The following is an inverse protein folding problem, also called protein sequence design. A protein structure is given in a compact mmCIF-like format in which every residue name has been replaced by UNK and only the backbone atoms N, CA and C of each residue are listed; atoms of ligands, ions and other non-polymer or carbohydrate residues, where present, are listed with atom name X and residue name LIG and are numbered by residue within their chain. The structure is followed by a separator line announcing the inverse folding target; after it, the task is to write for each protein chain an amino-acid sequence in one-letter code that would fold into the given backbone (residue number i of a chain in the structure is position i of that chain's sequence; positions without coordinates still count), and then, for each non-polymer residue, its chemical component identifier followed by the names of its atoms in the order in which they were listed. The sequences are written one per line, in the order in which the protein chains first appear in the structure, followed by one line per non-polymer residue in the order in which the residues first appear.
data_IF_860980198874
#
_entry.id   IF_860980198874
#
_cell.length_a   1.000
_cell.length_b   1.000
_cell.length_c   1.000
_cell.angle_alpha   90.00
_cell.angle_beta   90.00
_cell.angle_gamma   90.00
#
_symmetry.space_group_name_H-M   'P 1'
#
loop_
_entity.id
_entity.type
_entity.pdbx_description
1 polymer ?
#
# COMPACT_ATOMS: atom_id res chain seq x y z
N UNK A 1 -55.85 6.33 14.29
CA UNK A 1 -55.28 7.57 14.18
C UNK A 1 -53.76 7.48 14.63
N UNK A 2 -52.82 6.75 14.05
CA UNK A 2 -51.59 6.19 14.54
C UNK A 2 -51.05 6.84 13.74
N UNK A 3 -50.20 7.96 14.81
CA UNK A 3 -48.54 8.38 14.60
C UNK A 3 -47.90 7.24 13.50
N UNK A 4 -47.67 7.19 12.62
CA UNK A 4 -46.66 6.47 12.37
C UNK A 4 -45.15 7.35 12.88
N UNK A 5 -44.49 7.03 13.52
CA UNK A 5 -42.74 7.31 14.02
C UNK A 5 -41.91 7.22 13.17
N UNK A 6 -41.89 7.83 12.45
CA UNK A 6 -40.78 7.74 11.01
C UNK A 6 -39.35 8.06 11.70
N UNK A 7 -38.88 6.54 12.17
CA UNK A 7 -37.44 6.64 12.84
C UNK A 7 -36.87 6.81 10.91
N UNK A 8 -36.31 8.21 11.15
CA UNK A 8 -35.01 8.58 10.40
C UNK A 8 -33.76 7.89 11.22
N UNK A 9 -33.27 6.33 9.94
CA UNK A 9 -32.14 5.39 10.44
C UNK A 9 -30.68 6.89 10.27
N UNK A 10 -30.67 7.16 11.22
CA UNK A 10 -29.36 7.93 11.37
C UNK A 10 -28.34 7.10 10.70
N UNK A 11 -28.00 7.27 9.44
CA UNK A 11 -26.56 6.49 9.03
C UNK A 11 -25.51 6.88 9.82
N UNK A 12 -25.24 5.88 10.41
CA UNK A 12 -23.74 6.20 11.27
C UNK A 12 -22.59 6.11 10.33
N UNK A 13 -22.33 7.88 9.78
CA UNK A 13 -21.14 7.77 8.74
C UNK A 13 -19.60 7.03 9.24
N UNK A 14 -19.15 6.54 8.06
CA UNK A 14 -18.07 6.01 9.08
C UNK A 14 -17.36 7.05 8.96
N UNK A 15 -16.54 7.76 10.06
CA UNK A 15 -15.50 8.82 9.55
C UNK A 15 -13.87 8.29 10.12
N UNK A 16 -13.26 8.51 9.69
CA UNK A 16 -11.83 8.12 10.13
C UNK A 16 -11.41 9.27 11.30
N UNK A 17 -10.69 8.18 12.39
CA UNK A 17 -10.47 9.00 13.39
C UNK A 17 -9.36 9.85 13.33
N UNK A 18 -8.13 9.04 12.77
CA UNK A 18 -6.90 9.63 12.32
C UNK A 18 -7.05 11.27 11.16
N UNK A 19 -8.17 11.48 10.74
CA UNK A 19 -8.05 12.28 9.35
C UNK A 19 -9.50 12.83 9.54
N UNK A 20 -9.43 13.60 10.46
CA UNK A 20 -10.88 14.14 10.54
C UNK A 20 -10.74 15.63 11.21
N UNK A 21 -10.14 16.64 10.30
CA UNK A 21 -9.66 17.96 10.70
C UNK A 21 -10.81 18.78 9.89
N UNK A 22 -12.48 19.11 9.73
CA UNK A 22 -12.82 19.43 8.78
C UNK A 22 -12.74 20.88 8.75
N UNK A 23 -12.27 21.76 9.36
CA UNK A 23 -12.04 23.14 10.23
C UNK A 23 -10.64 23.37 9.42
N UNK A 24 -9.88 22.84 8.69
CA UNK A 24 -8.37 22.52 7.98
C UNK A 24 -9.03 23.56 6.86
N UNK A 25 -8.06 24.51 6.72
CA UNK A 25 -7.88 25.46 5.65
C UNK A 25 -8.12 24.58 4.66
N UNK A 26 -8.99 24.54 3.40
CA UNK A 26 -9.13 23.91 2.24
C UNK A 26 -9.38 22.63 2.65
N UNK A 27 -10.27 22.17 3.52
CA UNK A 27 -10.78 20.79 3.95
C UNK A 27 -11.29 20.37 2.72
N UNK A 28 -10.76 19.22 2.11
CA UNK A 28 -11.51 17.97 1.36
C UNK A 28 -12.00 16.98 2.03
N UNK A 29 -13.28 16.90 1.69
CA UNK A 29 -13.78 15.56 1.95
C UNK A 29 -13.60 14.43 0.84
N UNK A 30 -12.71 13.43 1.77
CA UNK A 30 -12.47 12.27 0.22
C UNK A 30 -13.26 11.09 1.55
N UNK A 31 -13.79 10.25 0.25
CA UNK A 31 -14.84 9.17 0.15
C UNK A 31 -13.69 7.97 -0.23
N UNK A 32 -13.54 7.13 0.40
CA UNK A 32 -13.03 5.70 0.04
C UNK A 32 -14.30 4.83 -0.28
N UNK A 33 -13.77 3.87 -1.50
CA UNK A 33 -14.24 3.27 -2.33
C UNK A 33 -15.18 2.01 -1.20
N UNK A 34 -14.79 1.67 0.42
CA UNK A 34 -15.59 1.15 1.56
C UNK A 34 -16.50 2.59 1.89
N UNK A 35 -16.73 3.05 1.32
CA UNK A 35 -17.49 4.46 2.20
C UNK A 35 -16.82 5.10 3.70
N UNK A 36 -15.75 5.05 3.89
CA UNK A 36 -15.19 6.07 4.95
C UNK A 36 -14.71 7.09 4.52
N UNK A 37 -15.57 8.13 5.33
CA UNK A 37 -15.14 9.65 5.22
C UNK A 37 -13.75 10.27 5.94
N UNK A 38 -12.75 10.91 5.14
CA UNK A 38 -11.34 11.38 5.74
C UNK A 38 -11.84 13.29 5.35
N UNK A 39 -11.35 13.93 6.33
CA UNK A 39 -11.56 15.68 6.17
C UNK A 39 -9.70 15.38 5.99
N UNK A 40 -9.23 15.73 5.17
CA UNK A 40 -7.73 16.46 5.03
C UNK A 40 -7.78 17.44 3.81
N UNK A 41 -6.91 18.47 4.54
CA UNK A 41 -5.90 19.73 3.84
C UNK A 41 -6.33 19.38 2.71
N UNK A 42 -6.89 19.46 1.25
CA UNK A 42 -6.67 19.68 -0.23
C UNK A 42 -5.29 19.46 -1.04
N UNK A 43 -4.03 20.54 0.07
CA UNK A 43 -3.33 20.39 -0.57
C UNK A 43 -2.18 19.40 -0.43
N UNK A 44 -2.76 18.56 0.63
CA UNK A 44 -2.16 17.21 0.64
C UNK A 44 -2.05 16.04 -0.55
N UNK A 45 -3.42 16.08 -1.08
CA UNK A 45 -3.37 15.18 -2.50
C UNK A 45 -3.04 15.72 -3.80
N UNK A 46 -3.52 17.32 -3.46
CA UNK A 46 -2.65 18.11 -4.91
C UNK A 46 -1.52 18.21 -4.82
N UNK A 47 -0.54 18.58 -3.72
CA UNK A 47 0.99 18.11 -3.88
C UNK A 47 1.48 16.69 -4.54
N UNK A 48 0.58 15.70 -4.04
CA UNK A 48 1.29 14.46 -4.93
C UNK A 48 1.08 14.19 -6.01
N UNK A 49 -0.01 14.49 -6.28
CA UNK A 49 -0.36 14.28 -7.95
C UNK A 49 -0.96 15.54 -8.93
N UNK A 50 -0.37 15.63 -10.11
CA UNK A 50 -1.08 16.15 -11.30
C UNK A 50 -2.58 15.66 -11.28
N UNK A 51 -2.29 14.44 -11.60
CA UNK A 51 -3.80 14.17 -11.83
C UNK A 51 -5.35 14.52 -10.13
N UNK A 52 -4.70 13.98 -9.04
CA UNK A 52 -5.36 14.46 -8.69
C UNK A 52 -5.96 16.13 -8.25
N UNK A 53 -4.68 16.48 -8.18
CA UNK A 53 -4.78 18.19 -8.27
C UNK A 53 -6.08 18.44 -9.05
N UNK A 54 -5.57 18.15 -10.60
CA UNK A 54 -6.84 18.94 -11.86
C UNK A 54 -8.04 18.48 -11.02
N UNK A 55 -8.40 17.08 -10.84
CA UNK A 55 -9.92 16.31 -9.96
C UNK A 55 -10.06 17.38 -8.76
N UNK A 56 -9.16 17.97 -8.33
CA UNK A 56 -10.18 18.40 -6.91
C UNK A 56 -9.80 20.35 -7.21
N UNK A 57 -9.38 20.71 -8.39
CA UNK A 57 -9.98 21.91 -8.81
C UNK A 57 -11.17 22.01 -9.99
N UNK A 58 -11.22 20.83 -10.58
CA UNK A 58 -12.75 20.65 -10.93
C UNK A 58 -13.78 20.45 -10.33
N UNK A 59 -13.83 20.18 -8.90
CA UNK A 59 -14.38 19.85 -7.49
C UNK A 59 -14.38 21.54 -7.15
N UNK A 60 -13.38 22.35 -7.42
CA UNK A 60 -13.46 23.36 -7.07
C UNK A 60 -13.98 24.91 -7.86
N UNK A 61 -14.67 24.08 -8.42
CA UNK A 61 -15.37 25.01 -9.91
C UNK A 61 -16.72 25.44 -9.52
N UNK A 62 -17.49 26.76 -8.80
CA UNK A 62 -18.19 26.91 -8.49
C UNK A 62 -19.35 26.70 -9.72
N UNK A 63 -20.15 25.83 -9.92
CA UNK A 63 -21.52 25.98 -10.62
C UNK A 63 -22.29 26.98 -10.25
N UNK A 64 -21.86 28.09 -10.96
CA UNK A 64 -23.06 29.05 -10.78
C UNK A 64 -24.02 29.58 -9.62
N UNK A 65 -23.67 30.40 -8.59
CA UNK A 65 -24.33 31.72 -8.01
C UNK A 65 -25.17 30.87 -7.00
N UNK A 66 -25.18 30.72 -5.60
CA UNK A 66 -25.71 31.68 -4.35
C UNK A 66 -24.45 31.56 -3.30
N UNK A 67 -24.79 32.30 -2.61
CA UNK A 67 -23.40 33.46 -1.72
C UNK A 67 -24.26 32.45 -0.44
N UNK A 68 -23.94 32.07 0.48
CA UNK A 68 -24.33 31.73 1.58
C UNK A 68 -22.76 31.08 2.26
N UNK A 69 -22.13 32.14 3.42
CA UNK A 69 -21.14 30.93 4.07
C UNK A 69 -21.67 30.27 5.11
N UNK A 70 -21.91 29.04 5.17
CA UNK A 70 -21.87 28.09 6.59
C UNK A 70 -21.21 26.87 6.56
N UNK A 71 -20.37 26.24 7.21
CA UNK A 71 -19.46 25.07 7.25
C UNK A 71 -19.24 24.46 5.72
N UNK A 72 -18.29 23.57 6.22
CA UNK A 72 -17.48 22.54 4.93
C UNK A 72 -18.89 22.62 3.86
N UNK A 73 -18.41 23.52 2.79
CA UNK A 73 -19.50 23.10 1.31
C UNK A 73 -19.59 21.47 0.82
N UNK A 74 -20.20 20.71 1.07
CA UNK A 74 -20.63 19.21 0.38
C UNK A 74 -20.16 19.18 -1.64
N UNK A 75 -19.95 20.33 -1.53
CA UNK A 75 -19.37 20.54 -2.97
C UNK A 75 -17.66 20.19 -3.14
N UNK A 76 -17.64 20.22 -1.90
CA UNK A 76 -15.50 19.43 -2.26
C UNK A 76 -15.50 17.97 -1.91
N UNK A 77 -16.40 17.05 -2.78
CA UNK A 77 -16.19 16.08 -2.28
C UNK A 77 -15.14 14.79 -3.17
N UNK A 78 -14.31 14.31 -3.14
CA UNK A 78 -14.10 13.34 -3.66
C UNK A 78 -13.97 12.07 -3.74
N UNK A 79 -14.77 11.17 -3.97
CA UNK A 79 -14.67 10.06 -4.44
C UNK A 79 -14.35 9.01 -4.74
N UNK A 80 -13.48 7.67 -4.36
CA UNK A 80 -12.75 6.78 -4.67
C UNK A 80 -14.00 5.42 -5.06
N UNK A 81 -13.06 4.57 -6.16
CA UNK A 81 -14.57 3.59 -6.71
C UNK A 81 -13.73 2.07 -6.54
N UNK A 82 -12.09 1.98 -6.64
CA UNK A 82 -11.95 0.99 -6.90
C UNK A 82 -11.51 0.41 -5.53
N UNK A 83 -11.94 -0.83 -5.32
CA UNK A 83 -12.61 -1.54 -4.16
C UNK A 83 -11.10 -2.16 -3.63
N UNK A 84 -10.30 -2.49 -4.51
CA UNK A 84 -8.92 -2.86 -3.70
C UNK A 84 -7.63 -2.20 -4.00
N UNK A 85 -7.54 -0.96 -4.57
CA UNK A 85 -6.39 0.23 -4.48
C UNK A 85 -6.67 1.33 -3.45
N UNK A 86 -8.46 1.52 -3.13
CA UNK A 86 -8.82 2.60 -2.97
C UNK A 86 -9.88 2.92 -1.34
N UNK A 87 -9.80 1.57 -0.57
CA UNK A 87 -9.96 1.29 0.25
C UNK A 87 -9.72 2.14 1.55
N UNK A 88 -10.38 2.13 2.45
CA UNK A 88 -9.93 3.26 3.47
C UNK A 88 -8.98 2.79 3.99
N UNK A 89 -8.20 1.70 4.21
CA UNK A 89 -6.77 1.18 4.91
C UNK A 89 -5.75 1.64 4.39
N UNK A 90 -5.88 1.19 2.42
CA UNK A 90 -4.61 2.10 1.65
C UNK A 90 -5.00 3.39 2.00
N UNK A 91 -5.80 4.40 2.12
CA UNK A 91 -5.59 5.82 1.80
C UNK A 91 -5.55 5.89 3.70
N UNK A 92 -5.49 5.47 4.49
CA UNK A 92 -5.50 5.69 5.73
C UNK A 92 -3.22 6.02 5.65
N UNK A 93 -2.70 4.40 5.23
CA UNK A 93 -1.25 4.17 5.34
C UNK A 93 -0.99 5.40 4.29
N UNK A 94 -1.68 5.29 2.92
CA UNK A 94 -0.58 6.44 2.14
C UNK A 94 -0.97 7.53 2.90
N UNK A 95 -1.79 8.30 3.73
CA UNK A 95 -1.51 9.64 3.79
C UNK A 95 -0.61 9.34 5.55
N UNK A 96 -0.67 8.43 5.51
CA UNK A 96 0.42 8.19 7.00
C UNK A 96 1.94 8.08 6.25
N UNK A 97 2.41 7.66 5.08
CA UNK A 97 3.57 7.81 4.29
C UNK A 97 3.67 9.04 3.78
N UNK A 98 2.92 9.85 3.81
CA UNK A 98 3.02 11.29 3.13
C UNK A 98 3.13 12.45 4.06
N UNK A 99 2.52 11.99 5.65
CA UNK A 99 2.33 12.68 6.48
C UNK A 99 3.77 12.28 7.31
N UNK A 100 5.05 11.56 6.99
CA UNK A 100 6.29 11.30 7.49
C UNK A 100 6.35 10.86 8.85
N UNK A 101 4.87 9.97 8.60
CA UNK A 101 5.58 8.24 9.39
C UNK A 101 6.22 7.48 9.28
N UNK A 102 7.11 6.90 9.86
CA UNK A 102 7.72 5.83 10.13
C UNK A 102 6.69 4.73 9.27
N UNK A 103 7.29 3.63 8.54
CA UNK A 103 6.54 2.43 8.19
C UNK A 103 5.98 1.91 9.67
N UNK A 104 7.01 1.44 10.22
CA UNK A 104 6.55 0.54 11.51
C UNK A 104 5.27 1.14 12.16
N UNK A 105 5.34 2.57 12.30
CA UNK A 105 4.39 2.72 13.34
C UNK A 105 2.84 3.46 12.33
N UNK A 106 3.28 3.13 11.04
CA UNK A 106 1.90 3.33 9.77
C UNK A 106 1.23 1.62 9.84
N UNK A 107 2.25 1.22 9.58
CA UNK A 107 1.49 -0.05 10.15
C UNK A 107 0.98 -0.62 11.45
N UNK A 108 1.89 -0.12 12.81
CA UNK A 108 1.43 -0.62 13.48
C UNK A 108 -0.30 0.44 14.03
N UNK A 109 -0.48 1.63 13.69
CA UNK A 109 -2.05 1.91 13.28
C UNK A 109 -2.78 1.59 12.33
N UNK A 110 -2.33 0.57 11.38
CA UNK A 110 -3.42 0.19 10.63
C UNK A 110 -3.94 -0.88 11.60
N UNK A 111 -5.61 -0.61 10.73
CA UNK A 111 -6.51 -1.75 11.30
C UNK A 111 -6.69 -2.80 10.89
N UNK A 112 -5.82 -3.46 9.83
CA UNK A 112 -5.50 -4.78 9.09
C UNK A 112 -4.07 -4.91 9.81
N UNK A 113 -4.33 -6.78 10.00
CA UNK A 113 -3.28 -7.51 10.52
C UNK A 113 -2.56 -7.81 8.84
N UNK A 114 -3.10 -7.63 7.70
CA UNK A 114 -2.29 -8.06 6.39
C UNK A 114 -1.48 -7.00 5.61
N UNK A 115 -0.41 -7.00 6.75
CA UNK A 115 0.31 -5.80 6.15
C UNK A 115 1.23 -5.98 4.46
N UNK A 116 1.75 -7.30 4.25
CA UNK A 116 1.94 -7.32 3.00
C UNK A 116 0.36 -7.13 1.59
N UNK A 117 -0.21 -7.45 1.25
CA UNK A 117 -1.20 -6.63 0.79
C UNK A 117 -1.30 -4.97 0.57
N UNK A 118 -1.82 -4.38 2.17
CA UNK A 118 -1.78 -3.51 2.44
C UNK A 118 -0.34 -2.41 1.45
N UNK A 119 0.70 -2.82 1.96
CA UNK A 119 1.57 -2.08 1.56
C UNK A 119 1.94 -2.24 -0.41
N UNK A 120 1.25 -3.45 -0.43
CA UNK A 120 1.45 -3.55 -2.26
C UNK A 120 0.62 -2.62 -3.05
N UNK A 121 -0.81 -2.64 -2.30
CA UNK A 121 -2.15 -2.21 -3.08
C UNK A 121 -1.39 -0.18 -2.53
N UNK A 122 -0.83 0.01 -1.76
CA UNK A 122 -0.65 1.24 -1.43
C UNK A 122 0.39 2.07 -2.35
N UNK A 123 1.55 0.79 -2.62
CA UNK A 123 1.95 1.16 -3.86
C UNK A 123 1.58 0.86 -5.41
N UNK A 124 0.27 0.37 -5.47
CA UNK A 124 -0.46 0.54 -6.81
C UNK A 124 -1.06 1.54 -6.59
N UNK A 125 -1.66 2.14 -5.83
CA UNK A 125 -2.62 3.37 -5.80
C UNK A 125 -1.61 4.76 -6.13
N UNK A 126 -0.25 4.84 -5.31
CA UNK A 126 0.46 5.65 -5.72
C UNK A 126 1.41 5.73 -7.11
N UNK A 127 1.14 4.71 -7.60
CA UNK A 127 1.55 4.27 -9.04
C UNK A 127 0.27 4.77 -9.81
N UNK A 128 -0.96 4.43 -9.66
CA UNK A 128 -2.32 4.90 -10.32
C UNK A 128 -2.52 5.83 -10.59
N UNK A 129 -2.08 6.78 -9.27
CA UNK A 129 -2.36 8.25 -9.34
C UNK A 129 -1.23 8.95 -9.63
N UNK A 130 -0.30 8.37 -9.94
CA UNK A 130 0.90 8.95 -10.42
C UNK A 130 1.36 9.99 -9.07
N UNK A 131 1.73 9.82 -8.01
CA UNK A 131 2.52 10.23 -6.89
C UNK A 131 4.19 10.05 -6.82
N UNK A 132 4.80 10.34 -7.52
CA UNK A 132 5.96 10.10 -7.22
C UNK A 132 6.89 9.95 -6.24
N UNK A 133 6.99 10.60 -5.45
CA UNK A 133 7.09 10.80 -4.26
C UNK A 133 7.14 10.42 -3.10
N UNK A 134 5.41 10.17 -2.72
CA UNK A 134 5.00 9.38 -2.31
C UNK A 134 5.75 7.71 -2.79
N UNK A 135 5.51 7.02 -4.05
CA UNK A 135 6.34 5.85 -4.46
C UNK A 135 7.51 5.59 -4.28
N UNK A 136 8.25 6.92 -4.40
CA UNK A 136 10.02 6.99 -4.11
C UNK A 136 10.17 6.28 -2.71
N UNK A 137 9.56 7.19 -1.58
CA UNK A 137 9.12 6.78 -0.18
C UNK A 137 9.19 5.28 -0.13
N UNK A 138 8.15 4.93 -0.46
CA UNK A 138 7.37 3.06 -0.30
C UNK A 138 8.84 2.24 -1.04
N UNK A 139 9.13 2.64 -2.14
CA UNK A 139 10.55 2.20 -2.58
C UNK A 139 11.34 2.15 -1.88
N UNK A 140 12.04 3.52 -0.97
CA UNK A 140 13.18 3.34 -0.19
C UNK A 140 12.71 1.87 0.97
N UNK A 141 11.69 2.08 1.29
CA UNK A 141 11.08 1.33 2.19
C UNK A 141 11.22 0.25 1.92
N UNK A 142 10.65 -0.34 0.57
CA UNK A 142 10.37 -1.72 0.16
C UNK A 142 12.39 -2.47 0.19
N UNK A 143 13.34 -1.31 -0.30
CA UNK A 143 15.02 -1.79 -0.15
C UNK A 143 15.22 -2.03 1.28
N UNK A 144 14.66 -0.76 2.12
CA UNK A 144 15.28 -1.21 3.26
C UNK A 144 14.72 -2.73 4.28
N UNK A 145 13.40 -3.12 3.73
CA UNK A 145 12.67 -4.65 4.06
C UNK A 145 13.62 -5.69 3.51
N UNK A 146 14.54 -5.12 2.51
CA UNK A 146 15.29 -6.46 2.11
C UNK A 146 16.59 -6.63 2.75
N UNK A 147 17.13 -5.50 3.24
CA UNK A 147 18.46 -5.20 3.92
C UNK A 147 18.04 -6.07 4.93
N UNK A 148 16.79 -6.22 6.11
CA UNK A 148 16.21 -6.88 7.08
C UNK A 148 16.17 -8.27 6.60
N UNK A 149 15.90 -9.24 5.47
CA UNK A 149 16.12 -9.97 5.87
C UNK A 149 14.55 -10.75 6.07
N UNK A 150 15.16 -11.66 6.65
CA UNK A 150 14.21 -12.81 7.74
C UNK A 150 13.57 -12.21 8.87
N UNK A 151 14.11 -11.29 9.66
CA UNK A 151 13.80 -10.80 10.68
C UNK A 151 12.80 -9.51 10.98
N UNK A 152 12.31 -8.79 9.57
CA UNK A 152 11.47 -8.56 9.67
C UNK A 152 9.76 -9.34 10.33
N UNK A 153 9.06 -9.08 10.93
CA UNK A 153 7.96 -10.07 11.58
C UNK A 153 6.94 -10.49 10.91
N UNK A 154 6.15 -9.66 10.05
CA UNK A 154 5.53 -10.05 8.91
C UNK A 154 5.74 -9.68 7.53
N UNK A 155 6.30 -9.04 6.76
CA UNK A 155 7.00 -8.72 5.69
C UNK A 155 8.25 -9.89 5.58
N UNK A 156 8.32 -10.69 4.73
CA UNK A 156 9.07 -11.67 4.41
C UNK A 156 9.85 -11.40 3.34
N UNK A 157 11.43 -12.02 2.68
CA UNK A 157 11.98 -12.31 1.87
C UNK A 157 11.28 -12.36 0.20
N UNK A 158 10.60 -13.58 0.54
CA UNK A 158 9.28 -13.25 -0.61
C UNK A 158 8.63 -12.55 -1.03
N UNK A 159 7.93 -11.86 -0.29
CA UNK A 159 7.33 -10.79 -0.22
C UNK A 159 8.00 -9.37 -0.75
N UNK A 160 8.78 -9.08 -0.40
CA UNK A 160 9.74 -8.24 -0.81
C UNK A 160 10.35 -8.02 -2.47
N UNK A 161 10.47 -9.67 -2.71
CA UNK A 161 11.09 -10.23 -3.96
C UNK A 161 9.88 -9.67 -5.03
N UNK A 162 8.71 -10.44 -4.37
CA UNK A 162 7.65 -9.93 -5.73
C UNK A 162 7.18 -9.06 -5.61
N UNK A 163 7.10 -8.24 -4.78
CA UNK A 163 6.81 -6.48 -4.85
C UNK A 163 7.83 -6.02 -5.77
N UNK A 164 9.13 -6.01 -5.45
CA UNK A 164 9.97 -5.32 -6.05
C UNK A 164 10.08 -5.65 -7.65
N UNK A 165 10.11 -6.96 -7.94
CA UNK A 165 9.57 -7.42 -9.33
C UNK A 165 8.34 -6.76 -9.85
N UNK A 166 7.50 -6.65 -9.42
CA UNK A 166 6.01 -6.25 -10.09
C UNK A 166 6.37 -4.23 -10.14
N UNK A 167 7.42 -3.56 -9.67
CA UNK A 167 7.79 -2.59 -9.80
C UNK A 167 8.85 -2.35 -10.52
N UNK A 168 9.48 -2.72 -11.40
CA UNK A 168 10.83 -3.07 -12.04
C UNK A 168 12.23 -2.75 -10.91
N UNK A 169 11.93 -3.04 -9.25
CA UNK A 169 13.15 -2.36 -8.68
C UNK A 169 14.04 -3.66 -8.72
N UNK A 170 14.88 -3.69 -9.76
CA UNK A 170 16.14 -4.67 -9.81
C UNK A 170 17.33 -4.48 -8.71
N UNK A 171 17.15 -3.25 -7.83
CA UNK A 171 18.15 -3.06 -7.31
C UNK A 171 18.11 -3.94 -5.56
N UNK A 172 16.31 -3.74 -5.25
CA UNK A 172 15.70 -4.83 -4.06
C UNK A 172 15.84 -5.74 -4.52
N UNK A 173 15.54 -6.00 -5.49
CA UNK A 173 15.14 -7.61 -5.87
C UNK A 173 16.40 -8.42 -6.04
N UNK A 174 17.57 -7.68 -5.99
CA UNK A 174 19.02 -8.54 -6.02
C UNK A 174 19.49 -8.45 -4.76
N UNK A 175 18.86 -7.35 -3.99
CA UNK A 175 19.54 -7.12 -2.66
C UNK A 175 19.08 -8.41 -1.68
N UNK A 176 17.86 -8.18 -2.12
CA UNK A 176 16.82 -9.60 -1.68
C UNK A 176 17.41 -10.95 -1.84
N UNK A 177 17.81 -11.31 -2.96
CA UNK A 177 18.72 -12.52 -3.28
C UNK A 177 20.27 -12.75 -2.88
N UNK A 178 20.89 -11.45 -2.59
CA UNK A 178 22.29 -11.36 -2.15
C UNK A 178 22.46 -11.70 -0.35
N UNK A 179 21.08 -10.97 0.03
CA UNK A 179 20.93 -11.71 1.83
C UNK A 179 20.11 -12.28 2.22
N UNK A 180 19.48 -12.98 0.92
CA UNK A 180 18.99 -14.25 1.64
C UNK A 180 19.94 -15.41 2.16
N UNK A 181 19.58 -15.51 3.35
CA UNK A 181 19.97 -16.68 4.31
C UNK A 181 18.90 -17.65 4.74
N UNK A 182 19.44 -18.89 4.85
CA UNK A 182 18.54 -19.64 5.69
C UNK A 182 18.81 -19.80 7.05
N UNK A 183 17.85 -19.22 7.73
CA UNK A 183 17.20 -19.39 9.35
C UNK A 183 16.50 -20.42 9.61
N UNK A 184 16.78 -20.86 11.08
CA UNK A 184 15.89 -21.75 11.83
C UNK A 184 14.90 -21.04 12.69
N UNK A 185 14.87 -20.04 12.28
CA UNK A 185 14.18 -18.82 13.57
C UNK A 185 12.57 -18.68 12.65
N UNK A 186 12.83 -18.74 11.67
CA UNK A 186 11.16 -18.80 11.02
C UNK A 186 10.95 -20.05 9.94
N UNK A 187 10.19 -21.20 10.99
CA UNK A 187 9.55 -22.14 10.24
C UNK A 187 8.04 -21.98 9.70
N UNK A 188 7.76 -21.51 10.85
CA UNK A 188 5.97 -21.27 10.83
C UNK A 188 5.62 -20.30 9.68
N UNK A 189 4.31 -20.21 8.78
CA UNK A 189 4.08 -19.30 7.86
C UNK A 189 3.66 -18.06 8.59
N UNK A 190 3.63 -17.04 8.27
CA UNK A 190 3.48 -15.86 9.27
C UNK A 190 1.73 -15.65 8.62
N UNK A 191 1.02 -15.08 9.74
CA UNK A 191 -0.66 -15.21 9.25
C UNK A 191 -0.64 -13.95 8.54
N UNK A 192 -0.15 -13.05 8.01
CA UNK A 192 -0.31 -12.28 6.98
C UNK A 192 0.75 -12.45 5.76
N UNK A 193 1.36 -13.47 4.95
CA UNK A 193 1.29 -13.68 3.28
C UNK A 193 0.59 -13.33 2.38
N UNK A 194 0.48 -12.59 1.46
CA UNK A 194 -0.10 -12.97 0.43
C UNK A 194 0.50 -14.06 -1.29
N UNK A 195 1.80 -14.05 -0.93
CA UNK A 195 2.48 -15.10 -1.99
C UNK A 195 2.67 -16.62 -1.03
N UNK A 196 1.92 -16.62 -0.13
CA UNK A 196 2.23 -18.31 0.43
C UNK A 196 4.04 -18.16 0.97
N UNK A 197 4.42 -18.82 1.53
CA UNK A 197 5.54 -18.81 2.35
C UNK A 197 6.33 -20.08 1.88
N UNK A 198 7.70 -19.65 2.18
CA UNK A 198 9.48 -20.02 1.99
C UNK A 198 9.36 -20.21 3.51
N UNK A 199 9.57 -21.49 4.13
CA UNK A 199 10.03 -21.74 5.20
C UNK A 199 12.03 -21.21 5.16
N UNK A 200 12.15 -20.45 6.20
CA UNK A 200 13.52 -19.94 6.35
C UNK A 200 14.86 -20.77 6.56
N UNK A 201 13.88 -22.10 6.56
CA UNK A 201 15.62 -23.22 6.21
C UNK A 201 15.81 -24.05 4.78
N UNK A 202 14.78 -22.92 3.88
CA UNK A 202 14.88 -23.61 2.49
C UNK A 202 15.72 -21.96 1.81
N UNK A 203 15.57 -22.64 0.46
CA UNK A 203 16.47 -21.18 -0.84
C UNK A 203 15.44 -20.53 -1.11
N UNK A 204 15.95 -19.34 -1.12
CA UNK A 204 14.95 -18.87 -2.09
C UNK A 204 15.24 -19.35 -3.56
N UNK A 205 14.61 -20.46 -3.96
CA UNK A 205 14.42 -21.27 -4.86
C UNK A 205 13.25 -21.50 -5.57
N UNK A 206 12.98 -21.12 -7.10
CA UNK A 206 11.60 -21.27 -7.38
C UNK A 206 11.07 -22.47 -6.93
N UNK A 207 11.70 -24.05 -7.06
CA UNK A 207 10.97 -25.01 -6.39
C UNK A 207 10.66 -24.82 -4.91
N UNK A 208 11.08 -23.95 -4.35
CA UNK A 208 10.62 -23.93 -3.08
C UNK A 208 9.08 -22.76 -2.91
N UNK A 209 9.13 -21.84 -4.04
CA UNK A 209 8.01 -20.87 -4.28
C UNK A 209 6.75 -21.62 -4.68
N UNK A 210 6.12 -20.90 -3.60
CA UNK A 210 4.80 -21.42 -3.99
C UNK A 210 3.84 -21.36 -5.41
N UNK A 211 3.46 -22.00 -5.94
CA UNK A 211 2.43 -21.71 -7.50
C UNK A 211 1.93 -20.34 -7.64
N UNK A 212 1.38 -20.14 -6.52
CA UNK A 212 0.39 -18.80 -6.67
C UNK A 212 1.36 -17.62 -6.80
N UNK A 213 2.24 -17.78 -6.24
CA UNK A 213 3.52 -16.74 -6.32
C UNK A 213 4.07 -16.65 -7.58
N UNK A 214 3.92 -17.81 -8.47
CA UNK A 214 5.10 -18.21 -9.26
C UNK A 214 4.08 -17.44 -10.57
N UNK A 215 3.01 -17.22 -10.87
CA UNK A 215 2.15 -16.46 -11.59
C UNK A 215 2.45 -14.45 -11.39
N UNK A 216 2.72 -14.63 -10.25
CA UNK A 216 2.91 -13.18 -10.15
C UNK A 216 4.33 -12.45 -9.82
N UNK A 217 5.04 -13.40 -10.58
CA UNK A 217 6.60 -12.98 -10.93
C UNK A 217 6.86 -12.50 -11.97
N UNK A 218 7.02 -11.22 -13.06
CA UNK A 218 7.13 -11.09 -14.05
C UNK A 218 8.66 -12.22 -15.12
N UNK A 219 8.33 -12.70 -15.78
CA UNK A 219 9.47 -13.48 -16.15
C UNK A 219 11.07 -13.18 -16.29
N UNK A 220 10.98 -11.95 -16.55
CA UNK A 220 12.68 -11.33 -16.34
C UNK A 220 13.24 -11.87 -15.28
N UNK A 221 12.51 -11.85 -14.44
CA UNK A 221 12.63 -11.84 -12.33
C UNK A 221 12.79 -13.29 -12.09
N UNK A 222 11.69 -14.42 -12.63
CA UNK A 222 11.76 -16.04 -12.67
C UNK A 222 13.81 -16.49 -13.33
N UNK A 223 13.65 -16.00 -14.50
CA UNK A 223 15.10 -15.93 -15.39
C UNK A 223 16.27 -15.30 -14.13
N UNK A 224 16.45 -14.47 -14.10
CA UNK A 224 17.43 -14.13 -12.82
C UNK A 224 17.09 -14.71 -11.80
N UNK A 225 16.67 -15.35 -11.09
CA UNK A 225 16.62 -16.00 -9.84
C UNK A 225 17.22 -16.88 -10.21
N UNK A 226 16.81 -17.91 -11.33
CA UNK A 226 17.44 -19.05 -11.88
C UNK A 226 18.85 -19.18 -12.12
N UNK A 227 19.34 -18.57 -12.54
CA UNK A 227 20.69 -17.79 -12.81
C UNK A 227 21.76 -18.04 -11.77
N UNK A 228 21.07 -16.96 -10.71
CA UNK A 228 22.08 -16.46 -9.41
C UNK A 228 22.11 -18.29 -8.89
N UNK A 229 21.27 -19.11 -8.93
CA UNK A 229 21.69 -19.78 -8.09
C UNK A 229 23.13 -20.86 -9.18
N UNK A 230 22.89 -20.58 -10.46
CA UNK A 230 24.06 -21.40 -10.90
C UNK A 230 25.76 -21.10 -11.07
N UNK A 231 25.45 -19.52 -10.48
CA UNK A 231 26.53 -19.15 -9.94
C UNK A 231 26.84 -19.17 -8.53
N UNK A 232 26.16 -19.77 -7.67
CA UNK A 232 26.08 -19.95 -6.57
C UNK A 232 26.64 -21.70 -5.87
N UNK A 233 26.50 -22.20 -7.21
CA UNK A 233 26.94 -23.59 -7.01
C UNK A 233 28.85 -23.53 -6.79
N UNK A 234 29.44 -23.90 -6.27
CA UNK A 234 30.97 -24.27 -6.72
C UNK A 234 31.13 -25.22 -7.71
N UNK A 235 31.92 -24.51 -8.63
CA UNK A 235 32.72 -25.44 -9.48
C UNK A 235 33.04 -26.77 -9.18
N UNK A 236 32.61 -28.04 -8.93
CA UNK A 236 32.88 -29.55 -9.09
C UNK A 236 33.74 -29.71 -9.25
N UNK A 237 34.97 -29.30 -9.44
CA UNK A 237 36.31 -29.99 -10.24
C UNK A 237 36.07 -31.46 -10.37
N UNK A 238 35.95 -32.27 -11.14
CA UNK A 238 35.94 -33.43 -11.52
C UNK A 238 37.56 -33.79 -12.09
N UNK A 239 38.27 -34.28 -10.97
CA UNK A 239 39.37 -35.09 -11.66
C UNK A 239 39.04 -36.20 -12.20
#
# INVERSE_FOLDING_TARGET
MDDADNKQDEVKLNISQSWNDPNADQALKVVSSDGTIFYIPAYIFQSQSVALREMIKDIALPTTNDSTPVSADPSKTLSFTDDTLESSSVLHFFLSVIGDKSLEAALEESTTTDYVPLYHYTMMFAKKWDCPQALKILKAWLFQLSLMGQKHPHIKPLDVFIIAAKFDERQTAAEVIAKYKRSEDCLAPPHSGRWGFIPSNQELHMDNIPIQAWEEIPSVYTYALSRSISSSTPDICFE
#
